data_IF_294857604348
#
_entry.id   IF_294857604348
#
_cell.length_a   1.000
_cell.length_b   1.000
_cell.length_c   1.000
_cell.angle_alpha   90.00
_cell.angle_beta   90.00
_cell.angle_gamma   90.00
#
_symmetry.space_group_name_H-M   'P 1'
#
loop_
_entity.id
_entity.type
_entity.pdbx_description
1 polymer ?
#
# COMPACT_ATOMS: atom_id res chain seq x y z
N UNK A 1 13.98 3.25 13.34
CA UNK A 1 13.05 2.78 12.15
C UNK A 1 12.19 3.06 12.02
N UNK A 2 11.50 3.51 10.54
CA UNK A 2 9.70 3.56 10.90
C UNK A 2 9.16 2.59 10.75
N UNK A 3 8.17 2.07 11.33
CA UNK A 3 7.77 0.84 11.03
C UNK A 3 6.02 0.62 10.54
N UNK A 4 5.89 0.12 9.06
CA UNK A 4 4.12 0.26 9.19
C UNK A 4 3.73 -1.16 9.29
N UNK A 5 2.39 -1.53 9.44
CA UNK A 5 1.99 -2.56 10.08
C UNK A 5 0.83 -3.24 9.32
N UNK A 6 0.51 -3.65 8.08
CA UNK A 6 -0.01 -4.32 7.08
C UNK A 6 -0.74 -5.10 7.91
N UNK A 7 -2.48 -4.50 8.23
CA UNK A 7 -3.31 -5.79 9.30
C UNK A 7 -3.83 -6.47 8.27
N UNK A 8 -3.85 -7.44 7.88
CA UNK A 8 -4.69 -8.78 6.92
C UNK A 8 -5.22 -9.74 7.76
N UNK A 9 -6.12 -9.04 8.95
CA UNK A 9 -7.05 -9.52 9.75
C UNK A 9 -8.50 -9.07 9.80
N UNK A 10 -9.38 -9.49 10.01
CA UNK A 10 -10.89 -9.67 10.21
C UNK A 10 -11.41 -8.62 11.35
N UNK A 11 -10.41 -8.10 12.21
CA UNK A 11 -10.80 -7.56 13.59
C UNK A 11 -9.81 -6.43 13.94
N UNK A 12 -9.15 -5.70 12.66
CA UNK A 12 -8.41 -4.33 12.92
C UNK A 12 -8.83 -3.26 14.07
N UNK A 13 -10.51 -2.90 14.01
CA UNK A 13 -11.08 -2.32 14.43
C UNK A 13 -10.83 -2.12 15.91
N UNK A 14 -10.60 -3.87 16.38
CA UNK A 14 -10.52 -4.06 18.08
C UNK A 14 -9.00 -4.05 18.28
N UNK A 15 -8.45 -4.51 17.25
CA UNK A 15 -7.02 -4.81 17.43
C UNK A 15 -5.61 -3.94 17.76
N UNK A 16 -6.03 -3.00 16.90
CA UNK A 16 -5.24 -2.07 16.27
C UNK A 16 -4.22 -1.67 17.13
N UNK A 17 -4.98 -1.36 18.56
CA UNK A 17 -4.47 -0.73 19.84
C UNK A 17 -2.91 -1.06 20.23
N UNK A 18 -3.37 -2.67 20.14
CA UNK A 18 -2.15 -3.03 20.73
C UNK A 18 -0.63 -2.99 20.09
N UNK A 19 -1.09 -3.00 18.46
CA UNK A 19 0.36 -2.50 17.28
C UNK A 19 1.07 -1.29 17.84
N UNK A 20 -0.29 -0.14 18.27
CA UNK A 20 0.66 1.05 18.49
C UNK A 20 1.34 1.33 19.71
N UNK A 21 0.67 0.46 20.69
CA UNK A 21 1.56 -0.14 22.14
C UNK A 21 2.75 -1.35 22.01
N UNK A 22 3.12 -2.05 21.03
CA UNK A 22 3.99 -2.62 20.38
C UNK A 22 5.26 -1.41 20.00
N UNK A 23 4.62 -0.01 19.31
CA UNK A 23 5.19 0.86 18.40
C UNK A 23 5.78 1.36 17.46
N UNK A 24 4.64 0.90 16.46
CA UNK A 24 4.04 0.94 15.42
C UNK A 24 4.05 2.59 14.72
N UNK A 25 4.42 2.73 14.09
CA UNK A 25 4.52 3.98 13.68
C UNK A 25 3.40 4.25 12.62
N UNK A 26 2.75 3.81 12.10
CA UNK A 26 1.49 3.51 10.66
C UNK A 26 0.64 1.84 10.96
N UNK A 27 -0.45 2.03 11.08
CA UNK A 27 -1.21 0.89 10.73
C UNK A 27 -2.11 1.06 9.46
N UNK A 28 -1.81 0.05 8.58
CA UNK A 28 -2.63 0.17 7.53
C UNK A 28 -3.16 -0.86 7.41
N UNK A 29 -4.99 -0.62 7.09
CA UNK A 29 -6.20 -1.84 7.76
C UNK A 29 -6.69 -1.59 6.02
N UNK A 30 -7.31 -3.05 6.10
CA UNK A 30 -8.23 -3.50 5.00
C UNK A 30 -9.73 -2.70 5.00
N UNK A 31 -9.86 -1.68 3.47
CA UNK A 31 -11.06 -0.86 3.44
C UNK A 31 -12.19 -2.06 4.15
N UNK A 32 -12.48 -3.24 3.46
CA UNK A 32 -13.16 -4.38 3.65
C UNK A 32 -13.43 -5.06 4.95
N UNK A 33 -12.42 -4.97 6.00
CA UNK A 33 -12.40 -5.53 7.34
C UNK A 33 -13.11 -4.43 8.02
N UNK A 34 -13.13 -3.14 8.23
CA UNK A 34 -13.60 -2.49 9.18
C UNK A 34 -14.67 -1.72 8.11
N UNK A 35 -15.44 -1.57 9.76
CA UNK A 35 -17.01 -1.20 9.33
C UNK A 35 -17.17 0.22 9.69
N UNK A 36 -16.46 1.21 10.13
CA UNK A 36 -16.52 2.52 10.44
C UNK A 36 -14.78 3.43 10.29
N UNK A 37 -14.68 3.29 8.90
CA UNK A 37 -13.34 3.57 8.64
C UNK A 37 -12.99 4.85 9.31
N UNK A 38 -13.74 5.87 8.81
CA UNK A 38 -13.75 7.56 9.70
C UNK A 38 -13.17 7.33 11.04
N UNK A 39 -14.36 6.33 11.90
CA UNK A 39 -13.73 6.25 13.18
C UNK A 39 -12.52 6.06 13.36
N UNK A 40 -11.95 5.22 12.82
CA UNK A 40 -10.57 4.25 13.04
C UNK A 40 -9.53 5.60 12.27
N UNK A 41 -9.84 6.30 11.20
CA UNK A 41 -8.82 7.05 10.76
C UNK A 41 -9.02 7.67 12.69
N UNK A 42 -9.79 8.18 12.80
CA UNK A 42 -9.73 9.41 14.41
C UNK A 42 -9.22 8.83 15.57
N UNK A 43 -9.23 7.51 15.62
CA UNK A 43 -9.11 6.86 16.59
C UNK A 43 -7.95 6.81 16.81
N UNK A 44 -6.94 6.25 15.64
CA UNK A 44 -5.51 5.90 15.48
C UNK A 44 -4.60 7.10 15.69
N UNK A 45 -5.19 8.34 14.50
CA UNK A 45 -4.37 10.11 14.31
C UNK A 45 -4.57 10.03 15.79
N UNK A 46 -5.57 10.16 16.89
CA UNK A 46 -5.17 10.79 18.39
C UNK A 46 -4.29 10.37 19.21
N UNK A 47 -3.51 9.20 18.78
CA UNK A 47 -2.57 8.17 19.56
C UNK A 47 -1.25 8.82 18.62
N UNK A 48 -1.15 9.74 17.48
CA UNK A 48 0.27 10.27 16.83
C UNK A 48 0.37 9.15 15.77
N UNK A 49 0.05 8.36 15.51
CA UNK A 49 0.09 6.83 14.70
C UNK A 49 -0.40 7.23 13.61
N UNK A 50 0.29 6.89 12.77
CA UNK A 50 0.36 7.14 11.03
C UNK A 50 -1.09 5.93 10.39
N UNK A 51 -2.13 6.04 10.13
CA UNK A 51 -3.40 5.47 9.29
C UNK A 51 -2.80 5.37 7.70
N UNK A 52 -2.83 4.30 7.50
CA UNK A 52 -2.92 3.99 5.91
C UNK A 52 -4.47 3.22 5.78
N UNK A 53 -5.28 3.15 4.46
CA UNK A 53 -6.21 2.54 4.06
C UNK A 53 -5.88 1.31 2.78
N UNK A 54 -5.89 0.12 2.64
CA UNK A 54 -5.59 -0.68 1.69
C UNK A 54 -7.20 -1.35 1.32
N UNK A 55 -6.91 -1.70 0.06
CA UNK A 55 -8.01 -1.87 -0.85
C UNK A 55 -7.45 -3.24 -1.60
N UNK A 56 -8.26 -4.39 -1.93
CA UNK A 56 -8.48 -5.81 -2.72
C UNK A 56 -8.43 -5.19 -4.52
N UNK A 57 -7.67 -6.09 -4.83
CA UNK A 57 -8.08 -6.04 -6.51
C UNK A 57 -9.49 -5.45 -7.12
N UNK A 58 -10.40 -6.42 -6.03
CA UNK A 58 -12.19 -6.20 -6.65
C UNK A 58 -12.55 -4.77 -6.17
N UNK A 59 -12.36 -4.55 -4.95
CA UNK A 59 -12.75 -3.44 -4.54
C UNK A 59 -12.68 -2.12 -5.24
N UNK A 60 -13.90 -1.27 -4.98
CA UNK A 60 -13.92 -0.12 -5.94
C UNK A 60 -13.50 0.71 -5.36
N UNK A 61 -12.47 1.87 -5.82
CA UNK A 61 -12.16 2.88 -5.49
C UNK A 61 -12.83 3.86 -4.90
N UNK A 62 -14.42 4.03 -5.44
CA UNK A 62 -15.11 4.87 -4.33
C UNK A 62 -15.38 5.17 -3.12
N UNK A 63 -14.89 3.25 -2.28
CA UNK A 63 -14.69 3.19 -1.18
C UNK A 63 -14.11 3.99 -0.53
N UNK A 64 -12.35 4.19 -1.17
CA UNK A 64 -11.68 5.06 -0.48
C UNK A 64 -11.36 6.14 -0.98
N UNK A 65 -11.65 6.52 -1.82
CA UNK A 65 -11.83 8.03 -2.57
C UNK A 65 -12.10 8.70 -1.18
N UNK A 66 -13.43 9.20 -0.58
CA UNK A 66 -13.64 9.82 0.53
C UNK A 66 -13.07 10.01 1.42
N UNK A 67 -12.07 9.03 1.69
CA UNK A 67 -11.28 8.75 2.86
C UNK A 67 -9.76 9.48 3.03
N UNK A 68 -9.62 9.49 1.36
CA UNK A 68 -8.17 10.44 1.03
C UNK A 68 -7.87 11.86 1.80
N UNK A 69 -8.39 12.27 2.21
CA UNK A 69 -7.60 13.66 2.61
C UNK A 69 -7.62 13.38 3.66
N UNK A 70 -7.59 12.41 4.65
CA UNK A 70 -7.08 12.25 6.09
C UNK A 70 -6.66 11.09 6.24
N UNK A 71 -6.20 10.44 5.22
CA UNK A 71 -4.90 9.27 5.21
C UNK A 71 -3.76 9.70 4.86
N UNK A 72 -2.88 9.17 5.96
CA UNK A 72 -1.16 9.14 5.45
C UNK A 72 -0.98 7.81 4.34
N UNK A 73 -1.76 7.13 3.72
CA UNK A 73 -1.02 5.98 2.86
C UNK A 73 -2.43 5.83 2.11
N UNK A 74 -2.37 5.08 0.83
CA UNK A 74 -3.15 3.94 -0.09
C UNK A 74 -1.70 3.36 -0.21
N UNK A 75 -2.59 1.71 -0.13
CA UNK A 75 -2.11 0.79 -0.25
C UNK A 75 -2.42 0.04 -1.83
N UNK A 76 -2.60 -0.50 -2.81
CA UNK A 76 -3.43 -0.71 -3.56
C UNK A 76 -2.85 -2.50 -3.75
N UNK A 77 -3.70 -3.59 -3.23
CA UNK A 77 -3.59 -4.83 -3.63
C UNK A 77 -3.44 -5.34 -5.48
N UNK A 78 -2.27 -6.01 -5.40
CA UNK A 78 -2.02 -6.11 -6.97
C UNK A 78 -2.14 -8.01 -7.08
N UNK A 79 -2.75 -8.14 -5.94
CA UNK A 79 -2.39 -9.73 -5.77
C UNK A 79 -4.08 -9.93 -4.38
N UNK A 80 -4.75 -11.30 -5.02
CA UNK A 80 -5.63 -11.43 -3.70
C UNK A 80 -4.79 -11.54 -2.07
N UNK A 81 -5.21 -10.90 -1.23
CA UNK A 81 -4.03 -10.72 -0.23
C UNK A 81 -4.35 -12.47 0.89
N UNK A 82 -3.33 -12.80 1.74
CA UNK A 82 -3.19 -13.51 1.99
C UNK A 82 -2.37 -15.10 2.18
N UNK A 83 -1.76 -14.58 0.79
CA UNK A 83 -0.58 -16.06 0.38
C UNK A 83 -0.13 -15.08 -0.60
N UNK A 84 1.33 -15.63 -0.32
CA UNK A 84 2.70 -15.01 -0.87
C UNK A 84 2.89 -15.67 -2.71
N UNK A 85 3.83 -15.06 -2.85
CA UNK A 85 4.00 -15.55 -4.29
C UNK A 85 2.77 -15.99 -5.98
N UNK A 86 1.92 -15.20 -5.35
CA UNK A 86 0.84 -15.18 -6.37
C UNK A 86 1.05 -14.50 -7.26
N UNK A 87 0.53 -14.62 -8.92
CA UNK A 87 0.78 -13.78 -10.03
C UNK A 87 0.00 -12.02 -9.70
N UNK A 88 0.96 -11.05 -10.31
CA UNK A 88 0.40 -10.00 -10.50
C UNK A 88 -0.76 -9.52 -11.18
N UNK A 89 -1.65 -8.96 -11.02
CA UNK A 89 -2.65 -8.47 -11.54
C UNK A 89 -2.70 -7.10 -11.72
N UNK A 90 -2.72 -6.72 -13.06
CA UNK A 90 -1.73 -5.98 -14.04
C UNK A 90 -3.31 -4.53 -14.15
N UNK A 91 -4.43 -5.44 -14.17
CA UNK A 91 -6.14 -4.38 -14.17
C UNK A 91 -5.84 -3.21 -13.16
N UNK A 92 -5.10 -3.59 -11.77
CA UNK A 92 -5.01 -2.66 -10.89
C UNK A 92 -4.36 -1.30 -11.48
N UNK A 93 -4.01 -1.63 -12.33
CA UNK A 93 -3.14 -0.12 -13.03
C UNK A 93 -4.30 0.94 -12.66
N UNK A 94 -5.52 0.61 -13.51
CA UNK A 94 -6.47 2.05 -13.48
C UNK A 94 -6.85 2.33 -12.22
N UNK A 95 -6.69 1.88 -10.72
CA UNK A 95 -6.88 2.18 -9.75
C UNK A 95 -5.75 2.94 -9.43
N UNK A 96 -4.20 2.60 -9.44
CA UNK A 96 -3.40 3.36 -9.39
C UNK A 96 -3.19 4.73 -9.67
N UNK A 97 -3.37 4.86 -10.95
CA UNK A 97 -3.51 5.93 -11.85
C UNK A 97 -4.66 7.15 -11.33
N UNK A 98 -5.78 6.05 -10.98
CA UNK A 98 -7.01 7.21 -10.33
C UNK A 98 -6.45 8.07 -8.94
N UNK A 99 -5.99 7.12 -8.18
CA UNK A 99 -5.27 7.63 -6.90
C UNK A 99 -4.49 8.47 -6.94
N UNK A 100 -3.25 8.35 -7.89
CA UNK A 100 -2.54 9.38 -8.22
C UNK A 100 -2.54 10.48 -8.69
N UNK A 101 -3.60 10.54 -9.66
CA UNK A 101 -4.03 11.69 -10.12
C UNK A 101 -4.97 12.31 -9.23
N UNK A 102 -5.87 11.34 -8.15
CA UNK A 102 -6.62 12.35 -6.63
C UNK A 102 -5.80 13.08 -5.78
N UNK A 103 -4.42 12.54 -5.60
CA UNK A 103 -3.79 12.76 -4.67
C UNK A 103 -2.63 13.83 -5.12
N UNK A 104 -2.47 14.09 -6.93
CA UNK A 104 -1.86 15.39 -7.26
C UNK A 104 -2.69 16.72 -7.07
N UNK A 105 -3.96 16.52 -7.56
CA UNK A 105 -4.82 16.85 -7.30
C UNK A 105 -5.25 18.14 -6.03
N UNK A 106 -5.44 16.55 -4.65
CA UNK A 106 -5.52 17.43 -3.41
C UNK A 106 -3.96 18.48 -3.17
N UNK A 107 -2.93 17.60 -3.67
CA UNK A 107 -1.66 18.65 -3.11
C UNK A 107 -1.41 20.02 -3.67
N UNK A 108 -1.99 20.09 -5.29
CA UNK A 108 -2.34 21.14 -5.79
C UNK A 108 -3.00 22.24 -4.98
N UNK A 109 -4.00 21.53 -4.14
CA UNK A 109 -5.01 22.35 -3.35
C UNK A 109 -4.58 22.63 -2.18
N UNK A 110 -3.15 22.95 -1.71
CA UNK A 110 -2.48 22.43 -0.74
C UNK A 110 -3.04 21.22 0.88
N UNK A 111 -3.76 20.25 0.16
CA UNK A 111 -4.15 19.46 1.20
C UNK A 111 -3.08 17.97 1.58
N UNK A 112 -3.19 17.27 2.31
CA UNK A 112 -2.44 15.93 2.81
C UNK A 112 -1.91 15.12 1.63
N UNK A 113 -0.93 15.10 1.70
CA UNK A 113 -0.58 14.08 0.40
C UNK A 113 -0.24 12.45 0.77
N UNK A 114 -1.05 11.34 1.02
CA UNK A 114 -0.82 10.29 0.69
C UNK A 114 0.08 9.80 0.25
N UNK A 115 0.55 8.84 0.65
CA UNK A 115 1.83 7.97 -0.16
C UNK A 115 0.87 7.08 -0.93
N UNK A 116 1.39 6.42 -1.83
CA UNK A 116 0.40 5.50 -2.74
C UNK A 116 1.69 4.70 -2.88
N UNK A 117 1.09 3.16 -2.34
CA UNK A 117 1.78 2.13 -2.29
C UNK A 117 0.95 1.37 -2.73
N UNK A 118 2.31 0.23 -3.91
CA UNK A 118 1.52 -0.75 -4.34
C UNK A 118 2.42 -2.06 -3.56
N UNK A 119 1.48 -3.31 -3.35
CA UNK A 119 1.79 -4.65 -3.07
C UNK A 119 1.20 -6.11 -3.38
N UNK A 120 1.87 -7.18 -3.87
CA UNK A 120 1.80 -8.14 -4.57
C UNK A 120 2.47 -8.15 -5.94
N UNK A 121 2.96 -9.60 -5.69
CA UNK A 121 3.76 -9.87 -6.87
C UNK A 121 4.82 -9.23 -7.97
N UNK A 122 5.24 -8.16 -7.25
CA UNK A 122 6.11 -7.14 -7.80
C UNK A 122 7.32 -7.88 -7.81
N UNK A 123 8.05 -8.08 -9.34
CA UNK A 123 9.32 -8.43 -9.69
C UNK A 123 10.18 -7.64 -10.76
N UNK A 124 10.98 -7.89 -11.26
CA UNK A 124 11.95 -7.60 -11.75
C UNK A 124 11.87 -6.87 -13.09
N UNK A 125 10.51 -7.65 -14.21
CA UNK A 125 10.49 -7.89 -15.25
C UNK A 125 8.83 -6.59 -14.96
N UNK A 126 8.49 -6.67 -14.14
CA UNK A 126 7.12 -5.79 -14.14
C UNK A 126 7.37 -4.48 -13.28
N UNK A 127 8.84 -4.62 -12.24
CA UNK A 127 8.75 -3.50 -11.53
C UNK A 127 8.75 -2.01 -12.66
N UNK A 128 9.44 -1.72 -13.83
CA UNK A 128 9.69 -0.61 -14.42
C UNK A 128 8.33 -0.11 -14.89
N UNK A 129 7.57 -1.23 -15.58
CA UNK A 129 5.82 -0.85 -15.77
C UNK A 129 5.25 0.19 -14.54
N UNK A 130 5.56 -0.84 -13.53
CA UNK A 130 4.48 -0.51 -12.21
C UNK A 130 5.07 0.73 -11.63
N UNK A 131 6.48 1.12 -12.00
CA UNK A 131 6.82 2.66 -11.66
C UNK A 131 6.33 3.76 -12.36
N UNK A 132 5.97 3.48 -13.74
CA UNK A 132 5.08 4.78 -14.99
C UNK A 132 3.55 4.80 -14.22
N UNK A 133 3.03 3.78 -13.09
CA UNK A 133 1.84 4.41 -13.01
C UNK A 133 1.83 5.51 -11.61
N UNK A 134 2.62 5.76 -10.74
CA UNK A 134 3.29 6.85 -10.22
C UNK A 134 2.80 6.62 -8.95
N UNK A 135 3.35 5.20 -8.84
CA UNK A 135 3.55 4.93 -7.48
C UNK A 135 4.67 5.28 -6.54
N UNK A 136 4.64 5.81 -5.25
CA UNK A 136 5.81 6.00 -4.67
C UNK A 136 6.71 5.07 -3.85
N UNK A 137 5.68 3.70 -3.40
CA UNK A 137 6.51 2.77 -2.37
C UNK A 137 5.88 1.49 -3.63
N UNK A 138 6.65 0.50 -3.53
CA UNK A 138 6.36 -1.21 -4.15
C UNK A 138 6.89 -2.07 -3.14
N UNK A 139 6.18 -2.56 -2.34
CA UNK A 139 6.48 -3.83 -1.84
C UNK A 139 6.43 -4.81 -2.10
N UNK A 140 8.32 -5.45 -2.23
CA UNK A 140 8.63 -6.60 -2.97
C UNK A 140 8.76 -7.72 -1.78
N UNK A 141 7.89 -8.78 -1.98
CA UNK A 141 8.65 -10.39 -1.15
C UNK A 141 8.99 -11.05 -2.02
N UNK A 142 8.35 -12.13 -2.51
CA UNK A 142 9.13 -12.91 -3.24
C UNK A 142 9.63 -12.69 -4.41
N UNK A 143 9.79 -10.91 -5.35
CA UNK A 143 10.93 -10.94 -5.85
C UNK A 143 12.22 -10.55 -5.40
N UNK A 144 12.48 -10.48 -4.22
CA UNK A 144 13.54 -10.08 -3.62
C UNK A 144 14.02 -11.32 -2.64
N UNK A 145 13.39 -12.31 -2.47
CA UNK A 145 13.28 -13.83 -1.97
C UNK A 145 12.86 -15.16 -2.61
N UNK A 146 13.73 -15.02 -3.26
CA UNK A 146 13.64 -16.43 -4.10
C UNK A 146 14.62 -17.18 -4.34
N UNK A 147 14.97 -18.39 -5.41
CA UNK A 147 16.21 -18.93 -6.13
C UNK A 147 16.89 -18.55 -6.99
N UNK A 148 16.20 -17.62 -7.23
CA UNK A 148 16.84 -16.71 -8.39
C UNK A 148 18.41 -16.30 -8.63
N UNK A 149 18.41 -15.71 -7.04
CA UNK A 149 19.42 -15.41 -6.62
C UNK A 149 19.70 -14.59 -4.71
N UNK A 150 20.55 -13.93 -4.34
CA UNK A 150 20.88 -13.35 -2.96
C UNK A 150 19.64 -12.09 -3.27
N UNK A 151 19.33 -11.96 -2.18
CA UNK A 151 18.34 -10.62 -1.86
C UNK A 151 19.33 -9.39 -2.80
N UNK A 152 20.71 -9.23 -2.55
CA UNK A 152 21.49 -8.14 -3.33
C UNK A 152 20.91 -8.43 -4.64
N UNK A 153 21.27 -9.55 -5.17
CA UNK A 153 21.40 -9.65 -6.53
C UNK A 153 20.01 -9.19 -7.14
N UNK A 154 18.89 -9.78 -6.74
CA UNK A 154 17.38 -9.81 -6.92
C UNK A 154 16.90 -8.12 -6.93
N UNK A 155 17.74 -7.19 -5.75
CA UNK A 155 17.78 -5.99 -6.01
C UNK A 155 18.05 -5.24 -6.54
N UNK A 156 19.46 -5.68 -7.13
CA UNK A 156 20.40 -5.00 -8.64
C UNK A 156 19.45 -5.53 -9.60
N UNK A 157 18.63 -6.24 -9.74
CA UNK A 157 18.11 -6.46 -11.10
C UNK A 157 16.87 -5.79 -11.33
N UNK A 158 16.43 -5.44 -10.09
CA UNK A 158 14.67 -4.38 -9.75
C UNK A 158 15.46 -3.05 -10.12
N UNK A 159 16.32 -2.65 -9.47
CA UNK A 159 16.87 -1.34 -9.60
C UNK A 159 17.29 -1.26 -11.26
N UNK A 160 17.85 -2.36 -12.13
CA UNK A 160 18.28 -2.16 -13.14
C UNK A 160 17.25 -1.90 -14.22
N UNK A 161 15.94 -2.55 -13.67
CA UNK A 161 15.00 -2.27 -14.86
C UNK A 161 14.12 -1.01 -14.55
N UNK A 162 13.79 -0.73 -13.07
CA UNK A 162 13.40 0.79 -13.09
C UNK A 162 14.29 1.83 -13.70
N UNK A 163 15.54 1.72 -13.86
CA UNK A 163 16.39 2.30 -14.58
C UNK A 163 16.73 2.30 -16.02
N UNK A 164 15.76 1.21 -16.74
CA UNK A 164 15.65 1.52 -18.27
C UNK A 164 16.49 0.03 -18.70
N UNK A 165 17.64 -0.46 -18.00
CA UNK A 165 18.50 -0.76 -18.42
C UNK A 165 18.26 -2.41 -18.63
#
# INVERSE_FOLDING_TARGET
>A
MFIDCHLMINNAEETWIQYVDAGVDMIIAHIEAVQDFPNLISEIQSTGTQIGCVLNPDTEIREVMPLLPDLDLVLVMSVVPGKGGQSFIPEVEHKVRAFREAIDKQENSGGKTPILMIDGGIKFHNAAMVSEWGIDIAVVGSGLINDDGTISQNLLRINKALEGQ
#
